data_IF_711236416111
#
_entry.id   IF_711236416111
#
_cell.length_a   1.000
_cell.length_b   1.000
_cell.length_c   1.000
_cell.angle_alpha   90.00
_cell.angle_beta   90.00
_cell.angle_gamma   90.00
#
_symmetry.space_group_name_H-M   'P 1'
#
loop_
_entity.id
_entity.type
_entity.pdbx_description
1 polymer ?
#
# COMPACT_ATOMS: atom_id res chain seq x y z
N UNK A 1 -19.32 -33.26 -20.60
CA UNK A 1 -18.88 -32.22 -19.90
C UNK A 1 -18.62 -30.95 -20.14
N UNK A 2 -19.51 -29.91 -20.01
CA UNK A 2 -19.23 -28.51 -20.23
C UNK A 2 -17.70 -27.85 -19.54
N UNK A 3 -16.30 -28.54 -19.72
CA UNK A 3 -15.54 -27.49 -19.37
C UNK A 3 -15.65 -25.75 -18.26
N UNK A 4 -15.15 -25.97 -17.49
CA UNK A 4 -16.02 -24.91 -16.87
C UNK A 4 -14.66 -23.85 -16.99
N UNK A 5 -14.85 -23.31 -18.14
CA UNK A 5 -13.24 -22.25 -18.85
C UNK A 5 -13.65 -21.27 -17.87
N UNK A 6 -12.60 -20.70 -16.75
CA UNK A 6 -12.88 -19.44 -16.27
C UNK A 6 -12.57 -18.35 -16.80
N UNK A 7 -13.36 -17.23 -16.92
CA UNK A 7 -13.45 -16.11 -17.36
C UNK A 7 -11.74 -15.26 -17.05
N UNK A 8 -11.52 -14.49 -17.96
CA UNK A 8 -10.46 -13.87 -18.11
C UNK A 8 -10.49 -12.76 -17.16
N UNK A 9 -9.95 -11.69 -15.94
CA UNK A 9 -10.39 -11.04 -15.33
C UNK A 9 -9.62 -9.48 -16.07
N UNK A 10 -10.77 -9.55 -17.16
CA UNK A 10 -10.12 -8.00 -18.02
C UNK A 10 -10.70 -6.54 -17.09
N UNK A 11 -10.14 -5.61 -16.85
CA UNK A 11 -9.96 -4.75 -15.64
C UNK A 11 -10.27 -4.90 -14.88
N UNK A 12 -10.02 -5.46 -14.06
CA UNK A 12 -10.24 -6.53 -12.72
C UNK A 12 -8.74 -6.29 -12.08
N UNK A 13 -8.18 -5.37 -11.35
CA UNK A 13 -7.23 -5.09 -10.30
C UNK A 13 -7.34 -5.64 -9.24
N UNK A 14 -7.96 -5.81 -8.43
CA UNK A 14 -8.63 -7.09 -6.82
C UNK A 14 -8.34 -8.14 -7.16
N UNK A 15 -7.78 -8.27 -6.36
CA UNK A 15 -7.61 -9.83 -6.28
C UNK A 15 -8.48 -10.75 -5.04
N UNK A 16 -9.57 -10.21 -4.77
CA UNK A 16 -10.17 -10.73 -4.15
C UNK A 16 -11.69 -10.78 -4.86
N UNK A 17 -11.63 -9.64 -5.77
CA UNK A 17 -12.96 -10.03 -6.79
C UNK A 17 -12.70 -10.88 -7.55
N UNK A 18 -11.26 -11.26 -8.18
CA UNK A 18 -10.75 -12.62 -8.72
C UNK A 18 -11.09 -13.66 -8.66
N UNK A 19 -10.69 -13.70 -7.29
CA UNK A 19 -10.90 -15.11 -6.59
C UNK A 19 -12.36 -14.94 -6.23
N UNK A 20 -13.30 -14.51 -6.02
CA UNK A 20 -14.19 -14.80 -5.03
C UNK A 20 -15.24 -14.67 -6.55
N UNK A 21 -15.18 -14.55 -7.95
CA UNK A 21 -16.01 -13.87 -9.37
C UNK A 21 -15.51 -15.56 -10.20
N UNK A 22 -14.33 -16.06 -9.14
CA UNK A 22 -14.31 -17.88 -9.95
C UNK A 22 -13.51 -16.93 -11.51
N UNK A 23 -12.71 -16.36 -11.18
CA UNK A 23 -12.17 -15.42 -12.70
C UNK A 23 -10.58 -16.56 -12.68
N UNK A 24 -9.80 -16.71 -14.02
CA UNK A 24 -8.61 -17.09 -14.20
C UNK A 24 -7.65 -16.19 -13.41
N UNK A 25 -6.96 -16.66 -12.30
CA UNK A 25 -5.69 -16.22 -11.90
C UNK A 25 -4.31 -16.84 -11.78
N UNK A 26 -3.15 -16.27 -12.18
CA UNK A 26 -2.23 -16.69 -12.51
C UNK A 26 -1.65 -16.69 -10.73
N UNK A 27 -1.25 -17.62 -10.63
CA UNK A 27 -0.92 -17.99 -8.89
C UNK A 27 1.01 -17.31 -9.07
N UNK A 28 0.73 -16.42 -8.17
CA UNK A 28 2.26 -15.80 -8.06
C UNK A 28 2.67 -16.05 -6.69
N UNK A 29 1.80 -17.37 -5.80
CA UNK A 29 1.80 -16.79 -4.33
C UNK A 29 2.83 -17.63 -4.13
N UNK A 30 3.76 -18.35 -4.84
CA UNK A 30 4.76 -19.01 -4.83
C UNK A 30 6.17 -18.23 -4.38
N UNK A 31 5.97 -16.79 -4.39
CA UNK A 31 6.76 -15.74 -4.53
C UNK A 31 6.89 -15.17 -3.30
N UNK A 32 5.78 -15.16 -1.75
CA UNK A 32 5.42 -15.11 -1.17
C UNK A 32 7.21 -15.09 0.02
N UNK A 33 7.25 -16.33 -0.54
CA UNK A 33 8.16 -16.82 1.60
C UNK A 33 9.60 -16.17 0.13
N UNK A 34 10.28 -15.93 -0.68
CA UNK A 34 10.91 -15.14 -1.21
C UNK A 34 11.26 -13.62 -0.72
N UNK A 35 9.84 -12.97 -0.86
CA UNK A 35 9.66 -11.31 -0.48
C UNK A 35 9.98 -11.61 1.29
N UNK A 36 9.62 -12.59 1.52
CA UNK A 36 9.81 -12.22 3.51
C UNK A 36 11.14 -12.80 3.43
N UNK A 37 12.15 -13.19 2.84
CA UNK A 37 13.60 -13.24 2.93
C UNK A 37 14.34 -11.81 2.37
N UNK A 38 13.66 -11.18 1.85
CA UNK A 38 14.23 -10.06 1.34
C UNK A 38 14.38 -8.65 2.16
N UNK A 39 14.81 -7.81 2.02
CA UNK A 39 14.93 -6.52 2.91
C UNK A 39 13.31 -6.20 3.08
N UNK A 40 13.12 -5.60 4.40
CA UNK A 40 11.86 -4.78 4.79
C UNK A 40 11.61 -4.12 3.69
N UNK A 41 12.43 -3.10 3.31
CA UNK A 41 11.61 -2.03 2.14
C UNK A 41 11.89 -2.69 0.47
N UNK A 42 10.98 -2.99 0.11
CA UNK A 42 11.30 -3.80 -1.60
C UNK A 42 10.70 -2.08 -2.73
N UNK A 43 11.07 -2.26 -3.55
CA UNK A 43 10.96 -1.21 -4.15
C UNK A 43 10.77 -2.28 -5.81
N UNK A 44 9.63 -2.32 -6.36
CA UNK A 44 9.52 -2.89 -7.60
C UNK A 44 9.36 -2.61 -8.67
N UNK A 45 9.60 -2.10 -9.27
CA UNK A 45 9.64 -1.59 -10.68
C UNK A 45 9.27 -2.34 -11.60
N UNK A 46 8.48 -2.36 -12.20
CA UNK A 46 7.50 -2.74 -13.63
C UNK A 46 7.05 -1.90 -14.72
N UNK A 47 7.09 -2.36 -15.97
CA UNK A 47 5.82 -1.35 -17.47
C UNK A 47 4.71 -1.66 -16.72
N UNK A 48 4.05 -0.79 -17.21
CA UNK A 48 2.20 -0.70 -17.32
C UNK A 48 1.82 -2.23 -17.70
N UNK A 49 0.98 -2.45 -17.37
CA UNK A 49 0.52 -4.05 -17.52
C UNK A 49 0.97 -4.73 -17.02
N UNK A 50 1.54 -5.16 -16.43
CA UNK A 50 2.15 -6.61 -15.86
C UNK A 50 1.53 -6.61 -14.56
N UNK A 51 0.98 -6.12 -14.46
CA UNK A 51 -0.12 -7.10 -13.32
C UNK A 51 0.61 -6.71 -11.44
N UNK A 52 0.97 -5.46 -11.90
CA UNK A 52 1.33 -5.03 -10.39
C UNK A 52 0.55 -4.47 -9.24
N UNK A 53 -0.75 -3.63 -9.33
CA UNK A 53 -1.66 -3.55 -8.75
C UNK A 53 -2.53 -5.09 -8.65
N UNK A 54 -2.47 -5.98 -9.37
CA UNK A 54 -3.27 -7.37 -8.66
C UNK A 54 -2.33 -8.22 -7.66
N UNK A 55 -0.92 -8.29 -7.95
CA UNK A 55 -0.09 -8.55 -7.14
C UNK A 55 0.15 -7.67 -5.93
N UNK A 56 -0.27 -6.33 -5.92
CA UNK A 56 -0.58 -5.96 -4.04
C UNK A 56 -1.85 -5.50 -4.10
N UNK A 57 -2.72 -6.08 -4.47
CA UNK A 57 -4.11 -6.27 -3.79
C UNK A 57 -4.25 -8.03 -3.32
N UNK A 58 -3.17 -8.83 -3.51
CA UNK A 58 -3.20 -10.18 -3.23
C UNK A 58 -2.05 -10.29 -1.69
N UNK A 59 -1.02 -8.94 -2.02
CA UNK A 59 -0.20 -8.97 -0.61
C UNK A 59 -1.28 -8.54 0.28
N UNK A 60 -1.64 -7.72 -0.23
CA UNK A 60 -2.95 -6.99 0.94
C UNK A 60 -3.45 -8.03 1.35
N UNK A 61 -4.11 -8.72 0.89
CA UNK A 61 -5.36 -10.35 1.22
C UNK A 61 -4.51 -10.70 1.53
N UNK A 62 -3.13 -10.90 1.34
CA UNK A 62 -2.64 -12.35 2.71
C UNK A 62 -1.84 -11.77 3.87
N UNK A 63 -1.68 -10.62 3.73
CA UNK A 63 -0.82 -10.01 4.94
C UNK A 63 -1.72 -9.23 6.19
N UNK A 64 -3.34 -8.71 6.06
CA UNK A 64 -3.85 -8.23 6.23
C UNK A 64 -4.35 -8.54 7.60
N UNK A 65 -4.06 -8.79 8.68
CA UNK A 65 -4.89 -9.24 9.55
C UNK A 65 -6.81 -9.44 10.52
N UNK A 66 -7.31 -8.25 9.39
CA UNK A 66 -8.71 -8.05 9.05
C UNK A 66 -9.30 -8.84 8.62
N UNK A 67 -8.09 -9.66 7.18
CA UNK A 67 -8.54 -10.36 6.62
C UNK A 67 -8.42 -11.81 7.15
N UNK A 68 -8.05 -12.40 7.68
CA UNK A 68 -7.14 -13.38 8.16
C UNK A 68 -7.96 -14.59 8.26
N UNK A 69 -9.73 -14.27 8.51
CA UNK A 69 -10.30 -15.54 8.37
C UNK A 69 -11.05 -16.02 6.93
N UNK A 70 -10.65 -14.79 5.96
CA UNK A 70 -11.27 -14.97 4.15
C UNK A 70 -9.72 -16.03 4.22
N UNK A 71 -8.73 -16.43 4.48
CA UNK A 71 -7.92 -17.27 4.33
C UNK A 71 -7.78 -18.31 3.50
N UNK A 72 -8.68 -19.09 3.73
CA UNK A 72 -8.75 -20.48 3.37
C UNK A 72 -9.97 -20.69 1.92
N UNK A 73 -10.50 -19.34 2.01
CA UNK A 73 -11.41 -18.63 0.78
C UNK A 73 -10.67 -18.49 -0.33
N UNK A 74 -9.48 -17.40 -0.21
CA UNK A 74 -9.28 -16.85 -1.06
C UNK A 74 -7.77 -17.45 -1.41
N UNK A 75 -6.84 -18.17 -0.69
CA UNK A 75 -6.09 -18.89 -0.87
C UNK A 75 -5.62 -20.58 -0.82
N UNK A 76 -7.12 -20.54 -0.71
CA UNK A 76 -7.36 -22.23 -0.62
C UNK A 76 -6.57 -23.54 -1.53
N UNK A 77 -6.65 -22.71 -2.85
CA UNK A 77 -6.60 -23.27 -4.03
C UNK A 77 -5.02 -23.09 -4.71
N UNK A 78 -4.30 -21.98 -4.13
CA UNK A 78 -3.65 -21.12 -4.47
C UNK A 78 -2.14 -22.32 -3.76
N UNK A 79 -0.97 -21.60 -4.23
CA UNK A 79 0.18 -22.38 -3.91
C UNK A 79 0.27 -21.85 -2.24
N UNK A 80 0.33 -21.16 -1.73
CA UNK A 80 0.50 -20.47 -0.83
C UNK A 80 -0.64 -20.71 0.37
N UNK A 81 -1.91 -21.44 0.06
CA UNK A 81 -2.99 -22.09 0.63
C UNK A 81 -2.33 -23.44 1.48
N UNK A 82 -1.70 -23.99 0.74
CA UNK A 82 -0.79 -25.17 0.98
C UNK A 82 0.56 -24.95 1.96
N UNK A 83 0.98 -23.67 1.75
CA UNK A 83 2.08 -23.21 2.20
C UNK A 83 2.53 -22.17 2.77
N UNK A 84 1.02 -22.17 3.54
CA UNK A 84 1.45 -20.51 4.71
C UNK A 84 2.35 -20.25 5.20
N UNK A 85 3.25 -19.01 5.12
CA UNK A 85 4.18 -18.50 5.81
C UNK A 85 3.27 -17.86 7.35
N UNK A 86 4.72 -17.55 8.43
CA UNK A 86 3.86 -17.25 9.50
C UNK A 86 3.75 -15.47 9.46
N UNK A 87 3.99 -15.01 8.27
CA UNK A 87 3.13 -13.35 8.49
C UNK A 87 1.78 -13.64 7.90
N UNK A 88 1.39 -14.79 7.50
CA UNK A 88 0.00 -14.62 7.03
C UNK A 88 -1.13 -13.88 8.19
N UNK A 89 -1.51 -12.66 7.39
CA UNK A 89 -2.52 -12.36 8.25
C UNK A 89 -1.99 -11.50 9.82
N UNK A 90 -0.86 -11.36 9.89
CA UNK A 90 -0.17 -11.01 10.72
C UNK A 90 0.24 -8.98 10.81
N UNK A 91 -0.12 -8.41 9.58
CA UNK A 91 -0.28 -6.74 10.04
C UNK A 91 -1.41 -6.20 9.53
N UNK A 92 -1.33 -5.00 10.07
CA UNK A 92 -2.01 -4.13 9.60
C UNK A 92 -1.64 -3.24 8.99
N UNK A 93 -2.86 -3.22 7.95
CA UNK A 93 -2.21 -2.77 6.31
C UNK A 93 -2.75 -1.76 5.79
N UNK A 94 -1.48 -0.04 5.43
CA UNK A 94 -1.73 0.80 4.55
C UNK A 94 -1.52 0.76 2.90
N UNK A 95 -2.44 0.69 2.47
CA UNK A 95 -2.57 0.63 0.77
C UNK A 95 -2.63 1.46 0.07
N UNK A 96 -1.72 2.49 -0.24
CA UNK A 96 -1.93 3.20 -1.04
C UNK A 96 -1.35 3.54 -2.19
N UNK A 97 -2.21 4.35 -3.57
CA UNK A 97 -2.54 4.50 -5.10
C UNK A 97 -1.95 6.28 -5.12
N UNK A 98 -0.89 6.17 -5.84
CA UNK A 98 -0.64 7.37 -5.50
C UNK A 98 -1.24 7.90 -7.14
N UNK A 99 -1.23 7.59 -7.84
CA UNK A 99 -2.78 7.71 -9.33
C UNK A 99 -3.37 8.25 -9.21
N UNK A 100 -4.29 8.39 -7.71
CA UNK A 100 -5.00 9.47 -7.18
C UNK A 100 -4.82 10.57 -6.48
N UNK A 101 -3.26 11.15 -6.64
CA UNK A 101 -2.85 12.20 -5.98
C UNK A 101 -2.70 12.98 -7.45
N UNK A 102 -3.22 14.18 -7.20
CA UNK A 102 -3.37 15.06 -8.74
C UNK A 102 -3.78 16.53 -8.49
N UNK A 103 -3.64 17.42 -9.28
CA UNK A 103 -4.68 18.35 -9.40
C UNK A 103 -3.19 19.38 -9.87
N UNK A 104 -3.42 20.76 -9.39
CA UNK A 104 -2.77 22.27 -9.97
C UNK A 104 -1.59 22.43 -8.87
N UNK A 105 0.15 22.33 -9.07
CA UNK A 105 1.06 22.63 -8.37
C UNK A 105 1.08 23.06 -7.40
N UNK A 106 0.39 24.42 -7.23
CA UNK A 106 0.28 25.27 -6.26
C UNK A 106 -0.69 24.85 -4.73
N UNK A 107 -1.04 23.19 -5.69
CA UNK A 107 -2.11 22.76 -4.28
C UNK A 107 -1.60 21.18 -4.06
N UNK A 108 -0.58 21.00 -4.95
CA UNK A 108 -0.17 19.54 -4.74
C UNK A 108 0.06 19.18 -3.54
N UNK A 109 0.78 19.75 -2.83
CA UNK A 109 0.92 19.36 -1.25
C UNK A 109 -0.38 18.94 -0.12
N UNK A 110 -1.30 20.12 -0.83
CA UNK A 110 -2.45 19.66 0.34
C UNK A 110 -3.42 19.18 -0.48
N UNK A 111 -3.14 18.17 -1.63
CA UNK A 111 -4.33 17.43 -2.44
C UNK A 111 -3.34 16.12 -1.68
N UNK A 112 -2.16 16.30 -1.59
CA UNK A 112 -1.80 15.04 -1.31
C UNK A 112 -1.90 14.43 0.46
N UNK A 113 -1.84 15.49 1.13
CA UNK A 113 -1.81 15.64 2.40
C UNK A 113 -3.50 15.31 2.70
N UNK A 114 -4.66 15.57 2.05
CA UNK A 114 -5.95 15.51 2.11
C UNK A 114 -5.95 14.07 1.53
N UNK A 115 -5.46 13.21 0.52
CA UNK A 115 -5.68 12.02 -0.15
C UNK A 115 -4.93 10.97 1.47
N UNK A 116 -3.82 11.27 2.07
CA UNK A 116 -3.41 10.95 3.30
C UNK A 116 -4.12 10.90 4.44
N UNK A 117 -4.83 11.74 4.34
CA UNK A 117 -6.09 12.07 5.83
C UNK A 117 -7.21 11.20 5.29
N UNK A 118 -7.60 10.93 4.38
CA UNK A 118 -8.78 9.92 3.59
C UNK A 118 -8.24 8.38 3.64
N UNK A 119 -7.30 8.35 3.60
CA UNK A 119 -6.55 6.66 3.74
C UNK A 119 -5.96 6.27 5.25
N UNK A 120 -5.62 7.60 6.12
CA UNK A 120 -5.35 7.03 7.33
C UNK A 120 -6.58 6.88 8.16
N UNK A 121 -7.85 7.47 8.07
CA UNK A 121 -9.07 7.70 8.33
C UNK A 121 -9.83 6.28 8.06
N UNK A 122 -9.76 6.00 6.87
CA UNK A 122 -10.39 4.05 6.28
C UNK A 122 -9.50 3.31 7.24
N UNK A 123 -8.29 3.31 6.93
CA UNK A 123 -7.22 2.71 7.92
C UNK A 123 -7.48 2.52 8.97
N UNK A 124 -7.77 3.09 10.14
CA UNK A 124 -8.38 3.73 11.37
C UNK A 124 -9.65 2.94 11.18
N UNK A 125 -11.02 2.90 10.68
CA UNK A 125 -12.26 2.48 10.72
C UNK A 125 -11.75 1.20 10.45
N UNK A 126 -11.11 0.37 9.93
CA UNK A 126 -11.05 -0.98 9.50
C UNK A 126 -10.56 -1.52 10.44
N UNK A 127 -9.13 -0.71 11.43
CA UNK A 127 -8.33 -1.51 12.28
C UNK A 127 -9.44 -1.04 13.77
N UNK A 128 -10.14 -0.33 13.78
CA UNK A 128 -10.90 0.30 14.96
C UNK A 128 -10.69 -0.35 16.12
N UNK A 129 -10.70 -2.13 16.28
CA UNK A 129 -11.15 -3.07 17.53
C UNK A 129 -9.65 -2.93 18.16
N UNK A 130 -8.86 -2.12 17.36
CA UNK A 130 -7.25 -2.36 17.53
C UNK A 130 -6.56 -1.39 18.86
N UNK A 131 -8.25 -0.21 18.69
CA UNK A 131 -7.38 0.89 19.59
C UNK A 131 -8.68 1.89 20.62
N UNK A 132 -8.39 2.15 21.51
CA UNK A 132 -8.94 2.98 22.40
C UNK A 132 -9.53 3.79 22.03
N UNK A 133 -11.11 4.51 22.54
CA UNK A 133 -11.90 5.10 22.37
C UNK A 133 -11.58 6.43 21.80
N UNK A 134 -10.66 6.95 23.00
CA UNK A 134 -10.18 7.77 23.31
C UNK A 134 -9.11 8.21 22.39
N UNK A 135 -8.05 7.36 22.17
CA UNK A 135 -7.25 7.54 20.78
C UNK A 135 -8.12 7.55 19.19
N UNK A 136 -9.28 7.14 19.13
CA UNK A 136 -10.19 7.40 17.62
C UNK A 136 -10.16 9.05 17.85
N UNK A 137 -10.76 9.29 18.88
CA UNK A 137 -11.58 10.75 19.00
C UNK A 137 -10.45 11.26 18.48
N UNK A 138 -8.86 11.52 19.00
CA UNK A 138 -8.62 12.10 19.03
C UNK A 138 -7.53 12.49 17.74
N UNK A 139 -7.36 11.38 17.00
CA UNK A 139 -7.12 10.78 15.51
C UNK A 139 -8.20 11.40 14.77
N UNK A 140 -9.16 11.12 14.96
CA UNK A 140 -10.56 11.58 13.63
C UNK A 140 -10.43 13.12 14.18
N UNK A 141 -10.21 13.80 15.08
CA UNK A 141 -10.11 15.58 15.64
C UNK A 141 -8.94 16.06 14.30
N UNK A 142 -7.76 15.50 14.40
CA UNK A 142 -6.47 15.54 13.40
C UNK A 142 -6.74 15.79 12.18
N UNK A 143 -6.56 17.18 11.62
CA UNK A 143 -6.53 17.16 10.44
C UNK A 143 -5.07 17.87 9.32
N UNK A 144 -4.25 16.90 10.23
CA UNK A 144 -3.38 17.22 9.82
C UNK A 144 -2.72 15.87 9.23
N UNK A 145 -2.71 15.00 7.75
CA UNK A 145 -2.02 13.84 7.88
C UNK A 145 -0.72 13.52 8.62
N UNK A 146 0.19 14.44 8.71
CA UNK A 146 1.32 14.29 9.17
C UNK A 146 1.51 13.60 10.79
N UNK A 147 0.71 14.37 11.29
CA UNK A 147 0.23 14.48 12.99
C UNK A 147 -0.49 13.03 12.91
N UNK A 148 -1.79 12.83 12.09
CA UNK A 148 -2.20 11.18 12.09
C UNK A 148 -1.29 10.13 12.14
N UNK A 149 -0.30 10.47 11.20
CA UNK A 149 1.26 9.23 10.93
C UNK A 149 1.59 9.17 12.41
N UNK A 150 1.79 10.70 12.98
CA UNK A 150 2.91 10.50 14.06
C UNK A 150 2.17 10.25 15.37
N UNK A 151 0.86 10.34 15.61
CA UNK A 151 -0.14 9.51 16.67
C UNK A 151 -0.13 8.43 16.19
N UNK A 152 -0.22 8.00 15.21
CA UNK A 152 -0.24 6.29 14.91
C UNK A 152 1.09 5.50 15.53
N UNK A 153 2.27 6.13 14.39
CA UNK A 153 3.45 5.75 15.23
C UNK A 153 3.78 5.23 16.67
N UNK A 154 3.71 6.31 17.55
CA UNK A 154 3.06 6.31 18.61
C UNK A 154 2.18 5.12 19.18
N UNK A 155 1.23 4.98 18.88
CA UNK A 155 0.35 4.10 19.68
C UNK A 155 0.41 2.56 18.97
N UNK A 156 0.92 2.58 17.72
CA UNK A 156 1.50 1.07 17.65
C UNK A 156 2.83 0.73 17.67
N UNK A 157 3.76 1.80 18.03
CA UNK A 157 4.57 1.47 19.04
C UNK A 157 4.82 0.64 20.24
N UNK A 158 3.95 1.43 20.76
CA UNK A 158 3.57 1.30 22.34
C UNK A 158 2.85 0.45 22.69
N UNK A 159 1.97 -0.36 21.12
CA UNK A 159 1.30 -1.69 21.21
C UNK A 159 2.20 -3.06 20.08
N UNK A 160 3.05 -2.45 20.16
CA UNK A 160 3.73 -3.34 19.94
C UNK A 160 2.69 -4.31 18.47
N UNK A 161 2.01 -2.91 17.19
CA UNK A 161 0.95 -3.43 16.27
C UNK A 161 1.75 -3.59 15.27
N UNK A 162 2.31 -4.61 14.69
CA UNK A 162 3.10 -4.66 13.38
C UNK A 162 2.29 -3.76 12.12
N UNK A 163 3.28 -3.23 11.36
CA UNK A 163 2.28 -2.01 9.96
C UNK A 163 2.95 -2.66 9.10
N UNK A 164 2.55 -3.23 7.96
CA UNK A 164 2.53 -2.95 6.34
C UNK A 164 2.25 -1.97 5.59
N UNK A 165 3.11 -0.94 4.76
CA UNK A 165 2.65 -0.61 4.02
C UNK A 165 3.01 -0.72 2.34
N UNK A 166 2.17 -0.51 1.81
CA UNK A 166 1.72 -0.83 0.20
C UNK A 166 1.45 0.31 -0.24
N UNK A 167 2.52 0.78 -1.74
CA UNK A 167 2.15 1.78 -2.64
C UNK A 167 2.10 1.22 -3.62
N UNK A 168 1.07 1.29 -4.42
CA UNK A 168 1.27 1.62 -6.07
C UNK A 168 1.33 2.62 -6.55
N UNK A 169 1.95 2.94 -7.81
CA UNK A 169 2.22 4.06 -8.20
C UNK A 169 2.96 5.34 -7.76
N UNK A 170 4.05 5.31 -6.86
CA UNK A 170 4.55 6.04 -6.23
C UNK A 170 5.36 7.25 -7.12
N UNK A 171 5.49 7.08 -8.47
CA UNK A 171 6.02 7.21 -9.26
C UNK A 171 5.38 8.47 -10.35
N UNK A 172 3.91 8.38 -9.92
CA UNK A 172 3.06 8.96 -10.83
C UNK A 172 2.75 10.23 -10.98
N UNK A 173 2.58 11.08 -9.73
CA UNK A 173 2.27 12.50 -9.65
C UNK A 173 3.81 13.18 -9.61
N UNK A 174 4.50 12.90 -9.22
CA UNK A 174 6.35 12.81 -9.98
C UNK A 174 6.49 13.03 -10.83
N UNK A 175 6.24 12.14 -11.92
CA UNK A 175 6.31 11.88 -13.22
C UNK A 175 5.89 13.19 -14.04
N UNK A 176 4.06 13.42 -13.40
CA UNK A 176 3.34 14.72 -14.20
C UNK A 176 4.06 15.49 -13.56
N UNK A 177 4.67 16.01 -12.60
CA UNK A 177 5.51 17.13 -12.13
C UNK A 177 6.63 17.65 -13.24
N UNK A 178 7.48 16.45 -13.53
CA UNK A 178 8.21 16.43 -13.69
C UNK A 178 8.16 16.89 -15.73
N UNK A 179 7.00 16.50 -16.18
CA UNK A 179 6.58 16.40 -17.32
C UNK A 179 5.88 18.16 -17.31
N UNK A 180 5.24 18.94 -16.73
CA UNK A 180 4.99 19.91 -16.67
C UNK A 180 5.31 20.82 -16.05
N UNK A 181 6.08 20.85 -15.07
CA UNK A 181 6.90 21.38 -14.72
C UNK A 181 8.11 21.91 -14.72
N UNK A 182 8.99 21.13 -15.18
CA UNK A 182 10.41 20.53 -15.39
C UNK A 182 10.91 20.23 -14.25
N UNK A 183 12.02 20.11 -14.57
CA UNK A 183 13.43 19.11 -13.35
C UNK A 183 13.00 20.39 -11.90
N UNK A 184 12.88 21.54 -11.87
CA UNK A 184 13.45 22.67 -10.68
C UNK A 184 12.16 21.84 -9.70
N UNK A 185 10.98 22.25 -9.97
CA UNK A 185 10.07 21.71 -9.23
C UNK A 185 9.76 19.84 -9.18
N UNK A 186 10.07 19.53 -9.57
CA UNK A 186 10.40 17.95 -9.58
C UNK A 186 11.54 18.14 -8.06
N UNK A 187 12.71 18.58 -8.59
CA UNK A 187 13.51 18.31 -7.53
C UNK A 187 13.30 19.07 -6.16
N UNK A 188 12.62 20.14 -6.09
CA UNK A 188 11.88 20.60 -4.76
C UNK A 188 10.76 19.76 -3.79
N UNK A 189 10.27 18.95 -4.79
CA UNK A 189 9.45 17.84 -3.79
C UNK A 189 10.23 16.68 -4.00
N UNK A 190 10.87 16.45 -4.24
CA UNK A 190 11.54 15.03 -3.86
C UNK A 190 12.98 14.86 -3.08
N UNK A 191 13.61 16.08 -2.94
CA UNK A 191 14.65 16.04 -2.55
C UNK A 191 14.58 17.25 -1.41
N UNK A 192 15.58 17.57 -0.81
CA UNK A 192 16.11 18.67 0.44
C UNK A 192 15.01 18.34 1.12
N UNK A 193 14.11 19.77 1.96
CA UNK A 193 12.98 19.51 2.66
C UNK A 193 11.49 19.21 1.61
N UNK A 194 11.77 18.40 0.74
CA UNK A 194 10.57 18.26 0.13
C UNK A 194 9.63 17.39 0.36
N UNK A 195 8.24 17.94 0.77
CA UNK A 195 7.03 17.56 1.39
C UNK A 195 6.71 15.74 1.14
N UNK A 196 7.47 15.31 -0.05
CA UNK A 196 7.29 13.95 -0.67
C UNK A 196 8.29 13.00 0.21
N UNK A 197 9.81 13.57 0.14
CA UNK A 197 10.54 12.80 0.77
C UNK A 197 10.53 12.68 1.98
N UNK A 198 10.13 13.80 2.83
CA UNK A 198 9.66 14.14 4.59
C UNK A 198 8.71 12.61 4.58
N UNK A 199 7.45 12.87 4.10
CA UNK A 199 6.76 11.71 4.13
C UNK A 199 6.83 10.18 3.63
N UNK A 200 8.08 9.66 3.21
CA UNK A 200 8.63 8.54 3.22
C UNK A 200 9.72 8.46 4.05
N UNK A 201 10.42 9.75 4.70
CA UNK A 201 11.30 9.51 6.10
C UNK A 201 10.19 9.00 6.86
N UNK A 202 9.25 9.65 7.43
CA UNK A 202 8.40 8.57 8.20
C UNK A 202 8.32 7.59 8.01
N UNK A 203 7.65 7.51 6.95
CA UNK A 203 6.71 5.71 6.91
C UNK A 203 7.97 4.86 7.06
N UNK A 204 9.10 5.06 6.45
CA UNK A 204 10.74 3.93 7.05
C UNK A 204 10.61 3.83 8.74
N UNK A 205 10.14 4.95 9.20
CA UNK A 205 10.50 4.72 11.03
C UNK A 205 9.54 4.16 11.46
N UNK A 206 8.41 4.15 10.90
CA UNK A 206 6.81 3.51 11.09
C UNK A 206 6.30 2.35 10.59
N UNK A 207 6.60 1.60 9.64
CA UNK A 207 6.23 0.49 8.66
C UNK A 207 7.45 -0.66 9.17
N UNK A 208 6.92 -2.11 9.80
CA UNK A 208 7.81 -3.19 9.60
C UNK A 208 8.53 -3.62 8.47
N UNK A 209 7.41 -3.27 7.37
CA UNK A 209 7.05 -3.64 6.01
C UNK A 209 6.96 -2.76 4.88
N UNK A 210 7.55 -2.40 3.65
CA UNK A 210 7.60 -1.67 2.70
C UNK A 210 7.13 -2.22 1.53
N UNK A 211 6.52 -2.20 0.86
CA UNK A 211 6.08 -2.78 -0.73
C UNK A 211 5.31 -1.44 -1.92
N UNK A 212 6.37 -0.96 -2.38
CA UNK A 212 6.54 -0.05 -3.17
C UNK A 212 6.38 -0.44 -4.85
N UNK A 213 5.47 -0.12 -5.47
CA UNK A 213 5.50 -0.33 -7.12
C UNK A 213 5.25 0.68 -7.93
N UNK A 214 5.68 1.28 -8.64
CA UNK A 214 6.08 2.06 -10.17
C UNK A 214 6.21 1.60 -11.28
N UNK A 215 6.70 2.28 -12.12
CA UNK A 215 6.95 2.66 -13.81
C UNK A 215 8.20 2.55 -13.86
N UNK A 216 9.07 3.60 -13.25
CA UNK A 216 10.29 4.57 -13.09
C UNK A 216 10.76 4.74 -11.85
N UNK A 217 12.22 4.60 -12.05
CA UNK A 217 12.83 5.21 -10.68
C UNK A 217 12.57 6.81 -10.37
N UNK A 218 12.08 6.95 -9.11
CA UNK A 218 12.14 8.39 -8.35
C UNK A 218 13.36 8.74 -7.95
N UNK A 219 14.85 9.10 -7.90
CA UNK A 219 15.32 9.66 -7.57
C UNK A 219 14.87 10.04 -5.81
N UNK A 220 14.55 9.29 -4.70
CA UNK A 220 14.78 10.18 -3.44
C UNK A 220 16.10 9.42 -3.14
N UNK A 221 16.34 10.82 -2.38
CA UNK A 221 18.14 10.38 -1.71
C UNK A 221 18.33 9.50 -0.57
N UNK A 222 17.13 9.07 0.23
CA UNK A 222 17.06 8.04 1.48
C UNK A 222 16.31 6.89 1.34
N UNK A 223 16.01 6.20 0.35
CA UNK A 223 14.92 5.66 -0.03
C UNK A 223 15.51 4.02 -0.33
#
# INVERSE_FOLDING_TARGET
>A
MKQNVKRLPYGINDFEAVIEQNQYYVDKTMYLPLLENQPSNIIFIRPRRFGKSIFLSMLHAYYDCSKKKKFQTLFGDLWVGKHPTPLQGRYQVLHLDFSYVGGSIDKLEENFDMYLRVKLDGFMRIYQEFYLTDFKEKFFKTDSATEKLALLQDETATKSIPLYLIIDEYDNFTNTVLNEQGEKVYWAITHADGFYRDVFKKFKGMFERIFITGVSPVTLDDV
#
